data_IF_419089206348
#
_entry.id   IF_419089206348
#
_cell.length_a   1.000
_cell.length_b   1.000
_cell.length_c   1.000
_cell.angle_alpha   90.00
_cell.angle_beta   90.00
_cell.angle_gamma   90.00
#
_symmetry.space_group_name_H-M   'P 1'
#
loop_
_entity.id
_entity.type
_entity.pdbx_description
1 polymer ?
#
# COMPACT_ATOMS: atom_id res chain seq x y z
N UNK A 1 -13.68 17.38 -15.65
CA UNK A 1 -13.48 17.01 -14.75
C UNK A 1 -12.68 15.45 -15.16
N UNK A 2 -11.29 15.52 -15.26
CA UNK A 2 -10.57 14.60 -15.89
C UNK A 2 -11.13 13.22 -15.76
N UNK A 3 -11.22 12.12 -16.60
CA UNK A 3 -11.61 10.87 -16.04
C UNK A 3 -10.74 10.47 -15.42
N UNK A 4 -9.25 10.58 -15.43
CA UNK A 4 -8.45 10.30 -14.73
C UNK A 4 -8.82 9.98 -12.87
N UNK A 5 -9.29 10.97 -12.89
CA UNK A 5 -9.88 11.46 -11.27
C UNK A 5 -10.70 10.18 -10.34
N UNK A 6 -11.81 10.09 -11.71
CA UNK A 6 -12.82 8.69 -11.47
C UNK A 6 -12.63 7.31 -11.32
N UNK A 7 -10.89 7.21 -12.28
CA UNK A 7 -10.78 6.03 -12.46
C UNK A 7 -9.69 5.33 -11.19
N UNK A 8 -9.24 6.67 -10.76
CA UNK A 8 -8.20 6.11 -9.52
C UNK A 8 -8.50 5.38 -8.56
N UNK A 9 -10.00 5.66 -7.65
CA UNK A 9 -10.55 4.75 -6.86
C UNK A 9 -10.31 3.21 -7.52
N UNK A 10 -10.64 3.09 -8.30
CA UNK A 10 -11.16 1.82 -8.86
C UNK A 10 -9.81 0.76 -9.00
N UNK A 11 -8.52 1.40 -9.45
CA UNK A 11 -7.65 0.71 -9.64
C UNK A 11 -6.71 1.04 -8.34
N UNK A 12 -6.75 1.93 -7.40
CA UNK A 12 -6.35 1.83 -6.11
C UNK A 12 -7.45 0.36 -5.14
N UNK A 13 -8.66 0.57 -5.69
CA UNK A 13 -8.77 -0.75 -5.14
C UNK A 13 -8.66 -2.20 -5.19
N UNK A 14 -8.41 -2.27 -6.84
CA UNK A 14 -7.59 -3.27 -7.30
C UNK A 14 -6.15 -3.30 -6.47
N UNK A 15 -5.77 -2.59 -6.19
CA UNK A 15 -4.32 -2.78 -5.82
C UNK A 15 -4.29 -3.17 -4.77
N UNK A 16 -5.41 -2.48 -4.16
CA UNK A 16 -5.18 -2.78 -2.80
C UNK A 16 -5.76 -4.40 -2.12
N UNK A 17 -6.72 -4.66 -3.59
CA UNK A 17 -7.16 -6.51 -3.46
C UNK A 17 -6.05 -7.12 -3.86
N UNK A 18 -5.10 -7.15 -4.60
CA UNK A 18 -3.81 -7.61 -4.53
C UNK A 18 -2.75 -7.41 -3.61
N UNK A 19 -2.89 -6.44 -2.77
CA UNK A 19 -2.06 -6.33 -1.34
C UNK A 19 -2.58 -7.41 -0.70
N UNK A 20 -3.90 -7.47 -0.34
CA UNK A 20 -4.53 -8.24 0.57
C UNK A 20 -4.50 -9.73 0.36
N UNK A 21 -4.38 -10.13 -1.19
CA UNK A 21 -4.48 -11.76 -1.40
C UNK A 21 -2.67 -11.62 -1.24
N UNK A 22 -1.96 -11.22 -1.66
CA UNK A 22 -0.41 -11.22 -1.28
C UNK A 22 -0.14 -10.87 -0.30
N UNK A 23 -0.76 -10.11 1.31
CA UNK A 23 -0.45 -10.05 2.58
C UNK A 23 -0.79 -11.94 2.67
N UNK A 24 -1.85 -12.57 2.31
CA UNK A 24 -2.35 -13.64 2.73
C UNK A 24 -1.21 -14.90 2.55
N UNK A 25 -0.57 -14.71 1.48
CA UNK A 25 0.32 -15.20 0.75
C UNK A 25 1.32 -15.44 1.30
N UNK A 26 1.76 -14.67 2.78
CA UNK A 26 3.66 -14.53 3.28
C UNK A 26 4.27 -13.99 2.63
N UNK A 27 3.98 -13.14 1.54
CA UNK A 27 5.30 -12.62 0.50
C UNK A 27 5.65 -11.65 0.83
N UNK A 28 6.78 -11.59 0.73
CA UNK A 28 8.07 -9.97 0.94
C UNK A 28 6.79 -9.19 0.10
N UNK A 29 7.32 -9.37 -0.90
CA UNK A 29 6.69 -8.50 -1.71
C UNK A 29 5.63 -7.72 -1.75
N UNK A 30 4.40 -8.32 -0.83
CA UNK A 30 3.25 -8.03 -0.55
C UNK A 30 3.59 -6.32 0.00
N UNK A 31 4.19 -6.15 1.05
CA UNK A 31 4.45 -4.95 1.89
C UNK A 31 5.05 -3.91 1.02
N UNK A 32 5.66 -4.33 -0.09
CA UNK A 32 6.65 -3.17 -1.20
C UNK A 32 5.47 -2.74 -2.03
N UNK A 33 4.68 -3.81 -2.47
CA UNK A 33 3.61 -3.44 -3.23
C UNK A 33 2.61 -2.46 -2.54
N UNK A 34 2.63 -2.31 -1.35
CA UNK A 34 1.62 -1.41 -0.59
C UNK A 34 2.05 -0.25 -0.12
N UNK A 35 3.32 -0.37 -0.59
CA UNK A 35 3.67 0.85 -0.22
C UNK A 35 3.88 1.82 -1.51
N UNK A 36 3.71 0.49 -2.82
CA UNK A 36 3.93 1.60 -4.28
C UNK A 36 2.13 2.43 -3.96
N UNK A 37 1.49 1.36 -3.63
CA UNK A 37 -0.56 1.78 -3.41
C UNK A 37 -0.36 2.96 -2.72
N UNK A 38 0.45 2.71 -1.72
CA UNK A 38 0.31 4.31 -0.75
C UNK A 38 0.98 5.42 -1.24
N UNK A 39 1.92 5.33 -1.93
CA UNK A 39 2.37 6.51 -2.89
C UNK A 39 1.62 6.60 -4.19
N UNK A 40 0.80 5.87 -4.82
CA UNK A 40 -0.29 6.20 -5.72
C UNK A 40 -1.61 7.00 -4.77
N UNK A 41 -1.75 6.52 -3.56
CA UNK A 41 -2.72 7.27 -2.63
C UNK A 41 -2.39 8.58 -2.41
N UNK A 42 -1.05 8.74 -1.93
CA UNK A 42 -0.45 9.95 -1.84
C UNK A 42 -0.74 11.13 -2.69
N UNK A 43 -0.66 10.89 -4.02
CA UNK A 43 -0.43 11.42 -4.80
C UNK A 43 -2.25 12.20 -5.31
N UNK A 44 -2.88 10.89 -5.45
CA UNK A 44 -4.45 11.40 -5.73
C UNK A 44 -4.62 12.23 -4.98
N UNK A 45 -4.47 12.38 -3.60
CA UNK A 45 -5.02 12.98 -2.12
C UNK A 45 -4.43 14.29 -2.59
N UNK A 46 -3.41 14.86 -3.09
CA UNK A 46 -2.76 15.90 -3.24
C UNK A 46 -3.06 16.19 -4.60
N UNK A 47 -3.23 15.66 -5.72
CA UNK A 47 -4.14 16.17 -6.88
C UNK A 47 -5.26 16.54 -6.45
N UNK A 48 -6.46 15.67 -5.61
CA UNK A 48 -8.12 15.69 -5.13
C UNK A 48 -7.82 17.03 -4.17
N UNK A 49 -6.85 17.48 -3.48
CA UNK A 49 -6.97 18.54 -2.49
C UNK A 49 -7.80 17.73 -1.32
N UNK A 50 -7.63 16.48 -1.28
CA UNK A 50 -8.34 15.84 0.50
C UNK A 50 -7.60 15.60 1.09
N UNK A 51 -7.46 16.61 1.76
CA UNK A 51 -6.26 16.49 3.01
C UNK A 51 -7.03 15.86 4.08
N UNK A 52 -7.92 15.54 4.04
CA UNK A 52 -8.35 15.22 5.85
C UNK A 52 -8.10 13.21 5.43
N UNK A 53 -7.68 12.70 4.17
CA UNK A 53 -7.34 11.40 4.53
C UNK A 53 -5.29 11.31 4.38
N UNK A 54 -4.82 12.53 4.24
CA UNK A 54 -3.09 12.74 4.92
C UNK A 54 -2.86 11.36 6.13
N UNK A 55 -3.48 12.28 7.26
CA UNK A 55 -3.41 11.35 8.99
C UNK A 55 -3.13 10.09 8.56
N UNK A 56 -4.14 8.95 7.78
CA UNK A 56 -4.70 8.11 7.61
C UNK A 56 -3.75 7.24 6.62
N UNK A 57 -2.93 8.02 5.26
CA UNK A 57 -2.70 7.48 4.67
C UNK A 57 -0.68 7.58 4.95
N UNK A 58 -0.40 8.48 5.91
CA UNK A 58 0.80 8.49 6.80
C UNK A 58 1.11 7.57 7.65
N UNK A 59 -0.20 7.13 8.29
CA UNK A 59 -0.27 5.72 9.35
C UNK A 59 0.10 4.41 8.82
N UNK A 60 -0.45 4.07 7.42
CA UNK A 60 -0.42 3.09 6.57
C UNK A 60 1.13 2.89 6.19
N UNK A 61 1.64 4.14 5.80
CA UNK A 61 3.21 4.60 5.28
C UNK A 61 4.00 3.68 6.13
N UNK A 62 3.48 4.03 7.42
CA UNK A 62 4.45 3.44 8.88
C UNK A 62 4.11 2.31 8.81
N UNK A 63 2.93 1.43 8.84
CA UNK A 63 2.47 0.33 9.03
C UNK A 63 3.27 -0.76 7.97
N UNK A 64 3.55 -0.33 6.98
CA UNK A 64 3.53 -1.52 5.92
C UNK A 64 4.90 -1.03 6.08
N UNK A 65 5.86 0.15 5.98
CA UNK A 65 7.34 -0.26 6.07
C UNK A 65 7.59 -0.43 7.38
N UNK A 66 6.97 -1.01 8.52
CA UNK A 66 7.64 -1.52 9.88
C UNK A 66 7.41 -2.73 9.43
N UNK A 67 6.15 -3.60 8.94
CA UNK A 67 6.04 -4.67 8.45
C UNK A 67 6.69 -5.49 7.34
N UNK A 68 7.39 -5.12 6.68
CA UNK A 68 7.78 -5.38 5.76
C UNK A 68 9.76 -5.39 6.20
N UNK A 69 9.77 -4.57 7.12
CA UNK A 69 11.13 -4.80 8.17
C UNK A 69 11.09 -5.91 9.07
N UNK A 70 10.26 -5.93 9.39
CA UNK A 70 9.93 -7.22 10.26
C UNK A 70 10.06 -8.69 10.10
N UNK A 71 9.39 -8.88 9.17
CA UNK A 71 8.81 -9.94 7.81
C UNK A 71 10.08 -10.11 7.03
N UNK A 72 11.04 -9.14 6.90
CA UNK A 72 12.36 -9.45 6.18
C UNK A 72 13.18 -10.42 7.28
N UNK A 73 13.33 -10.12 8.22
CA UNK A 73 14.02 -11.17 9.37
C UNK A 73 13.59 -12.41 9.56
N UNK A 74 12.18 -12.81 9.73
CA UNK A 74 11.57 -13.89 9.75
C UNK A 74 11.83 -14.79 9.10
N UNK A 75 12.13 -14.85 8.04
CA UNK A 75 12.56 -15.85 7.06
C UNK A 75 13.74 -15.87 6.47
N UNK A 76 14.44 -15.86 6.77
CA UNK A 76 16.27 -16.08 7.59
C UNK A 76 16.13 -17.42 9.01
N UNK A 77 15.09 -17.60 9.45
CA UNK A 77 15.36 -18.47 10.63
C UNK A 77 14.22 -20.34 9.91
N UNK A 78 14.07 -20.06 9.01
CA UNK A 78 13.14 -21.02 8.13
C UNK A 78 13.49 -22.15 6.98
N UNK A 79 15.07 -21.69 6.98
CA UNK A 79 16.04 -22.97 6.39
C UNK A 79 16.16 -23.85 7.12
N UNK A 80 16.07 -25.08 6.85
CA UNK A 80 16.27 -26.82 7.55
C UNK A 80 17.67 -26.87 7.14
#
# INVERSE_FOLDING_TARGET
>A
MSAAIELMPWLLSAITIYMTILAGNRSRNAWAVGLLAQALWLFWIVATKTWGLIPMNFALWIVYARNHWKWTRTQSEDTP
#
